data_IF_553525371755
#
_entry.id   IF_553525371755
#
_cell.length_a   1.000
_cell.length_b   1.000
_cell.length_c   1.000
_cell.angle_alpha   90.00
_cell.angle_beta   90.00
_cell.angle_gamma   90.00
#
_symmetry.space_group_name_H-M   'P 1'
#
loop_
_entity.id
_entity.type
_entity.pdbx_description
1 polymer ?
#
# COMPACT_ATOMS: atom_id res chain seq x y z
N UNK A 1 -6.77 -26.66 14.47
CA UNK A 1 -5.66 -25.21 14.80
C UNK A 1 -4.85 -25.01 13.85
N UNK A 2 -5.47 -25.79 12.35
CA UNK A 2 -4.36 -25.56 10.94
C UNK A 2 -4.18 -24.42 10.33
N UNK A 3 -5.29 -23.32 10.27
CA UNK A 3 -5.13 -21.57 9.77
C UNK A 3 -4.76 -20.58 10.71
N UNK A 4 -4.13 -20.84 12.11
CA UNK A 4 -3.82 -20.39 12.99
C UNK A 4 -2.72 -19.17 12.43
N UNK A 5 -1.50 -19.87 11.59
CA UNK A 5 -0.12 -19.44 10.90
C UNK A 5 -0.84 -18.75 9.90
N UNK A 6 -1.46 -19.00 8.63
CA UNK A 6 -2.39 -17.80 7.78
C UNK A 6 -2.37 -16.80 8.56
N UNK A 7 -3.55 -16.88 9.56
CA UNK A 7 -4.30 -15.57 9.86
C UNK A 7 -3.47 -15.12 10.73
N UNK A 8 -2.27 -15.41 11.09
CA UNK A 8 -1.03 -13.90 12.00
C UNK A 8 -0.30 -13.85 10.89
N UNK A 9 -0.12 -14.51 9.44
CA UNK A 9 0.36 -14.02 8.57
C UNK A 9 0.20 -12.94 8.17
N UNK A 10 -1.74 -13.00 7.62
CA UNK A 10 -2.44 -11.91 7.29
C UNK A 10 -2.42 -10.53 7.75
N UNK A 11 -2.75 -10.59 9.43
CA UNK A 11 -2.43 -9.77 10.23
C UNK A 11 -1.28 -9.25 10.45
N UNK A 12 0.00 -9.64 10.37
CA UNK A 12 1.39 -8.77 10.01
C UNK A 12 1.11 -7.98 8.78
N UNK A 13 0.58 -8.54 7.62
CA UNK A 13 0.29 -8.01 6.03
C UNK A 13 -0.79 -6.76 6.33
N UNK A 14 -1.72 -6.81 7.86
CA UNK A 14 -2.42 -5.90 7.98
C UNK A 14 -1.84 -4.89 8.61
N UNK A 15 -0.63 -5.33 9.35
CA UNK A 15 0.33 -4.32 10.28
C UNK A 15 1.60 -3.49 9.29
N UNK A 16 1.69 -3.98 8.27
CA UNK A 16 3.04 -3.10 7.70
C UNK A 16 2.20 -2.72 6.33
N UNK A 17 0.97 -3.25 5.75
CA UNK A 17 0.00 -2.09 5.45
C UNK A 17 -0.63 -1.03 5.99
N UNK A 18 -0.62 -1.09 7.09
CA UNK A 18 -1.25 -0.04 7.71
C UNK A 18 -0.50 1.10 8.17
N UNK A 19 0.78 0.61 8.49
CA UNK A 19 2.05 1.70 9.24
C UNK A 19 2.61 2.37 7.10
N UNK A 20 2.50 1.87 6.67
CA UNK A 20 2.84 2.07 5.03
C UNK A 20 2.16 3.61 4.72
N UNK A 21 1.10 3.60 4.84
CA UNK A 21 0.56 5.57 4.78
C UNK A 21 1.38 6.09 5.46
N UNK A 22 1.54 6.31 6.85
CA UNK A 22 1.86 7.09 7.73
C UNK A 22 3.67 7.40 7.41
N UNK A 23 4.29 6.34 7.17
CA UNK A 23 5.84 6.39 7.07
C UNK A 23 5.87 6.93 5.20
N UNK A 24 5.15 6.32 4.14
CA UNK A 24 5.11 6.97 3.20
C UNK A 24 4.75 8.65 3.28
N UNK A 25 4.16 9.51 4.10
CA UNK A 25 4.11 10.48 4.03
C UNK A 25 4.84 11.03 4.74
N UNK A 26 5.87 10.35 5.79
CA UNK A 26 7.20 11.29 6.45
C UNK A 26 8.02 11.40 5.07
N UNK A 27 7.89 9.68 4.13
CA UNK A 27 9.31 9.77 3.19
C UNK A 27 8.73 11.09 2.00
N UNK A 28 7.51 11.19 1.65
CA UNK A 28 7.45 13.09 1.52
C UNK A 28 7.75 14.34 1.89
N UNK A 29 7.70 14.01 2.63
CA UNK A 29 7.70 15.37 3.94
C UNK A 29 9.48 15.66 3.85
N UNK A 30 10.34 14.64 3.59
CA UNK A 30 11.48 14.97 3.27
C UNK A 30 11.98 14.76 1.62
N UNK A 31 11.48 14.37 0.82
CA UNK A 31 12.06 13.92 -0.62
C UNK A 31 10.91 15.32 -1.13
N UNK A 32 9.82 15.80 -0.95
CA UNK A 32 9.30 17.09 -1.10
C UNK A 32 9.42 16.58 -3.15
N UNK A 33 8.89 15.18 -3.40
CA UNK A 33 8.24 14.98 -4.98
C UNK A 33 7.30 13.25 -4.74
N UNK A 34 6.27 13.59 -5.50
CA UNK A 34 5.64 12.19 -5.55
C UNK A 34 6.62 10.90 -5.89
N UNK A 35 7.26 11.12 -7.15
CA UNK A 35 8.16 9.84 -7.63
C UNK A 35 9.33 9.62 -6.53
N UNK A 36 10.19 10.31 -6.19
CA UNK A 36 11.35 9.98 -5.40
C UNK A 36 11.19 9.10 -4.42
N UNK A 37 9.89 8.90 -3.41
CA UNK A 37 9.45 7.65 -2.81
C UNK A 37 8.92 6.76 -3.78
N UNK A 38 8.30 6.81 -4.68
CA UNK A 38 8.08 5.79 -5.51
C UNK A 38 9.12 4.84 -5.71
N UNK A 39 10.21 5.32 -6.58
CA UNK A 39 11.58 4.95 -6.87
C UNK A 39 12.22 4.04 -5.77
N UNK A 40 12.14 4.66 -4.73
CA UNK A 40 12.55 4.08 -3.10
C UNK A 40 11.50 2.71 -2.86
N UNK A 41 10.38 2.65 -3.34
CA UNK A 41 9.19 1.67 -2.85
C UNK A 41 9.71 0.50 -3.89
N UNK A 42 10.57 0.92 -4.94
CA UNK A 42 10.49 -0.18 -6.50
C UNK A 42 11.66 -0.87 -6.10
N UNK A 43 12.66 -0.04 -4.86
CA UNK A 43 14.02 -0.68 -4.96
C UNK A 43 13.91 -1.52 -3.35
N UNK A 44 12.97 -0.78 -2.60
CA UNK A 44 12.48 -2.00 -1.78
C UNK A 44 11.78 -3.04 -2.03
N UNK A 45 11.02 -3.32 -3.53
CA UNK A 45 10.62 -4.42 -3.53
C UNK A 45 11.33 -4.98 -4.32
N UNK A 46 12.61 -4.60 -5.17
CA UNK A 46 13.43 -5.35 -5.80
C UNK A 46 14.17 -6.12 -4.66
N UNK A 47 14.64 -5.51 -3.41
CA UNK A 47 15.01 -6.18 -2.11
C UNK A 47 14.80 -7.12 -1.69
N UNK A 48 13.42 -6.93 -1.66
CA UNK A 48 12.55 -8.14 -0.70
C UNK A 48 11.84 -9.06 -1.65
N UNK A 49 11.46 -8.73 -2.36
CA UNK A 49 10.93 -9.38 -3.49
C UNK A 49 11.50 -10.50 -4.13
N UNK A 50 12.87 -10.05 -4.53
CA UNK A 50 14.23 -11.10 -4.96
C UNK A 50 14.70 -11.76 -3.68
N UNK A 51 15.01 -10.89 -2.72
CA UNK A 51 16.07 -11.87 -1.55
C UNK A 51 15.22 -12.49 -0.68
N UNK A 52 13.64 -11.77 -0.47
CA UNK A 52 12.78 -12.35 0.26
C UNK A 52 12.55 -13.65 -0.43
N UNK A 53 12.30 -13.85 -2.06
CA UNK A 53 11.84 -15.15 -2.94
C UNK A 53 12.82 -16.23 -2.70
N UNK A 54 14.59 -15.66 -2.96
CA UNK A 54 15.49 -16.60 -2.92
C UNK A 54 15.87 -17.13 -1.50
N UNK A 55 15.46 -16.44 -0.13
CA UNK A 55 15.71 -16.81 0.66
C UNK A 55 14.53 -17.70 1.21
N UNK A 56 13.70 -17.55 0.75
CA UNK A 56 12.71 -18.29 1.08
C UNK A 56 12.71 -19.77 0.12
N UNK A 57 12.98 -19.47 -1.16
CA UNK A 57 13.38 -20.67 -1.71
C UNK A 57 14.33 -21.75 -1.13
N UNK A 58 15.46 -21.29 -0.67
CA UNK A 58 16.36 -21.59 0.21
C UNK A 58 16.23 -22.65 1.35
N UNK A 59 14.89 -21.78 2.00
CA UNK A 59 14.85 -22.17 3.62
C UNK A 59 13.87 -23.62 3.49
N UNK A 60 13.16 -23.86 1.93
CA UNK A 60 12.57 -24.46 1.55
C UNK A 60 12.82 -25.68 0.88
N UNK A 61 14.49 -25.70 0.56
CA UNK A 61 15.42 -26.21 -0.13
C UNK A 61 14.63 -26.74 -1.46
N UNK A 62 14.15 -25.59 -2.30
CA UNK A 62 13.09 -25.21 -3.80
C UNK A 62 14.40 -25.38 -4.42
N UNK A 63 14.47 -25.25 -5.45
CA UNK A 63 15.63 -25.79 -6.88
C UNK A 63 15.00 -24.71 -7.99
N UNK A 64 16.43 -23.62 -8.23
CA UNK A 64 15.93 -22.70 -9.38
C UNK A 64 15.66 -23.10 -11.17
N UNK A 65 15.23 -25.15 -10.76
CA UNK A 65 14.46 -25.57 -11.88
C UNK A 65 13.14 -25.02 -11.80
N UNK A 66 12.41 -24.91 -13.13
CA UNK A 66 10.57 -25.16 -12.84
C UNK A 66 10.15 -23.48 -12.87
N UNK A 67 11.21 -22.43 -13.57
CA UNK A 67 10.68 -21.23 -14.03
C UNK A 67 9.53 -21.37 -14.63
N UNK A 68 8.70 -22.19 -14.87
CA UNK A 68 7.92 -22.22 -16.55
C UNK A 68 7.14 -20.75 -16.99
N UNK A 69 7.11 -20.83 -18.36
CA UNK A 69 6.86 -19.71 -18.85
C UNK A 69 5.56 -19.17 -18.20
N UNK A 70 4.88 -19.93 -18.02
CA UNK A 70 3.34 -19.38 -17.53
C UNK A 70 2.88 -19.04 -16.47
N UNK A 71 4.02 -19.58 -15.45
CA UNK A 71 4.08 -19.23 -14.28
C UNK A 71 5.14 -17.86 -13.69
N UNK A 72 5.88 -18.22 -14.53
CA UNK A 72 6.59 -16.86 -14.28
C UNK A 72 5.71 -15.27 -15.18
N UNK A 73 5.49 -15.77 -16.17
CA UNK A 73 4.58 -14.63 -16.86
C UNK A 73 3.20 -14.37 -15.71
N UNK A 74 2.61 -15.30 -14.92
CA UNK A 74 1.56 -14.94 -13.74
C UNK A 74 1.99 -14.34 -12.88
N UNK A 75 3.34 -14.82 -12.12
CA UNK A 75 4.18 -14.03 -11.45
C UNK A 75 4.90 -12.66 -11.68
N UNK A 76 5.02 -12.25 -12.57
CA UNK A 76 5.09 -11.04 -13.06
C UNK A 76 4.33 -9.74 -13.13
N UNK A 77 2.67 -10.66 -14.05
CA UNK A 77 1.77 -9.59 -14.12
C UNK A 77 1.02 -9.70 -12.56
N UNK A 78 1.49 -10.49 -11.63
CA UNK A 78 0.72 -9.99 -10.23
C UNK A 78 1.87 -8.93 -9.35
N UNK A 79 3.29 -8.90 -9.90
CA UNK A 79 4.16 -8.06 -9.41
C UNK A 79 3.75 -6.54 -10.16
N UNK A 80 3.20 -6.82 -11.59
CA UNK A 80 2.80 -5.56 -11.84
C UNK A 80 1.84 -4.79 -11.59
N UNK A 81 0.70 -5.88 -11.30
CA UNK A 81 -0.57 -5.19 -10.59
C UNK A 81 -0.17 -4.30 -9.35
N UNK A 82 0.81 -5.24 -8.81
CA UNK A 82 0.99 -4.48 -7.49
C UNK A 82 1.99 -3.05 -6.93
N UNK A 83 3.03 -3.10 -8.62
CA UNK A 83 3.98 -2.06 -9.05
C UNK A 83 2.98 -0.58 -8.98
N UNK A 84 1.66 -0.65 -9.91
CA UNK A 84 0.18 0.18 -10.61
C UNK A 84 -0.42 0.35 -9.85
N UNK A 85 -0.81 -0.26 -8.44
CA UNK A 85 -1.43 -0.30 -7.01
C UNK A 85 -0.30 0.72 -6.34
N UNK A 86 0.80 0.46 -6.04
CA UNK A 86 1.30 1.51 -5.14
C UNK A 86 1.80 2.82 -6.36
N UNK A 87 2.09 3.14 -7.45
CA UNK A 87 2.05 4.26 -8.02
C UNK A 87 -0.03 4.95 -8.06
N UNK A 88 -0.38 4.67 -8.12
CA UNK A 88 -2.03 4.68 -7.97
C UNK A 88 -1.93 5.39 -6.53
N UNK A 89 -1.94 4.64 -5.32
CA UNK A 89 -1.76 4.89 -4.13
C UNK A 89 -0.70 6.22 -3.81
N UNK A 90 0.04 6.23 -4.67
CA UNK A 90 1.56 7.36 -4.53
C UNK A 90 0.83 8.88 -4.99
N UNK A 91 -0.04 8.48 -6.31
CA UNK A 91 -0.61 9.54 -7.10
C UNK A 91 -1.70 10.01 -6.07
N UNK A 92 -2.61 9.55 -5.27
CA UNK A 92 -3.83 9.96 -4.37
C UNK A 92 -3.40 10.66 -3.58
N UNK A 93 -2.37 9.85 -2.69
CA UNK A 93 -1.99 11.01 -1.73
C UNK A 93 -0.75 11.90 -2.03
N UNK A 94 -0.70 11.99 -3.36
CA UNK A 94 0.16 13.84 -3.83
C UNK A 94 -0.77 14.45 -4.04
N UNK A 95 -2.22 14.04 -4.60
CA UNK A 95 -2.95 15.16 -4.83
C UNK A 95 -3.91 15.72 -3.45
N UNK A 96 -3.37 15.47 -2.33
CA UNK A 96 -3.95 15.96 -1.20
C UNK A 96 -4.88 14.66 -0.48
N UNK A 97 -4.90 13.55 -1.09
CA UNK A 97 -5.21 11.93 -0.09
C UNK A 97 -4.20 12.37 1.17
N UNK A 98 -5.62 11.78 2.26
CA UNK A 98 -4.92 12.02 3.46
C UNK A 98 -4.58 10.16 4.23
N UNK A 99 -3.59 9.72 4.77
CA UNK A 99 -3.45 8.23 4.65
C UNK A 99 -5.03 7.82 5.49
N UNK A 100 -5.47 8.45 6.33
CA UNK A 100 -6.34 7.55 7.15
C UNK A 100 -7.49 7.62 6.72
N UNK A 101 -7.87 8.30 5.24
CA UNK A 101 -9.04 7.84 4.38
C UNK A 101 -8.33 7.07 3.44
N UNK A 102 -7.48 8.00 2.65
CA UNK A 102 -7.00 7.13 1.23
C UNK A 102 -6.77 5.21 1.61
N UNK A 103 -6.76 4.87 2.99
CA UNK A 103 -5.72 3.68 3.22
C UNK A 103 -7.06 2.65 3.42
N UNK A 104 -8.15 2.53 4.26
CA UNK A 104 -9.32 2.40 4.20
C UNK A 104 -9.90 2.24 2.55
N UNK A 105 -10.24 3.14 1.92
CA UNK A 105 -10.61 2.91 0.19
C UNK A 105 -10.04 2.53 0.00
N UNK A 106 -8.91 2.15 -0.59
CA UNK A 106 -7.88 0.87 -1.30
C UNK A 106 -7.75 -0.11 -0.75
N UNK A 107 -7.75 -0.74 0.60
CA UNK A 107 -8.49 -1.96 1.41
C UNK A 107 -9.82 -2.32 0.94
N UNK A 108 -10.56 -1.16 0.96
CA UNK A 108 -11.73 -1.75 1.24
C UNK A 108 -12.48 -2.41 -0.09
N UNK A 109 -11.82 -1.48 -1.00
CA UNK A 109 -11.92 -1.49 -2.82
C UNK A 109 -11.08 -2.79 -3.14
N UNK A 110 -9.86 -3.10 -2.91
CA UNK A 110 -9.34 -4.08 -2.97
C UNK A 110 -10.12 -5.39 -2.65
N UNK A 111 -10.36 -5.49 -1.54
CA UNK A 111 -11.71 -6.72 -0.92
C UNK A 111 -12.62 -6.90 -2.30
N UNK A 112 -13.00 -5.65 -2.26
CA UNK A 112 -14.61 -5.99 -2.75
C UNK A 112 -14.35 -6.72 -4.36
N UNK A 113 -13.26 -5.89 -5.17
CA UNK A 113 -12.57 -6.16 -6.83
C UNK A 113 -12.57 -7.47 -6.26
N UNK A 114 -11.59 -8.05 -5.38
CA UNK A 114 -11.43 -9.40 -5.55
C UNK A 114 -12.16 -10.81 -5.12
N UNK A 115 -13.63 -9.96 -4.49
CA UNK A 115 -14.55 -10.96 -4.20
C UNK A 115 -15.61 -10.52 -5.53
N UNK A 116 -15.57 -9.43 -6.15
CA UNK A 116 -16.57 -9.66 -7.80
C UNK A 116 -15.76 -10.30 -9.09
N UNK A 117 -14.26 -10.41 -8.76
CA UNK A 117 -13.48 -11.27 -9.70
C UNK A 117 -13.91 -12.84 -9.36
N UNK A 118 -13.86 -13.11 -7.81
CA UNK A 118 -14.36 -14.56 -7.82
C UNK A 118 -15.82 -15.27 -8.22
N UNK A 119 -17.00 -13.77 -8.02
CA UNK A 119 -18.25 -14.19 -8.37
C UNK A 119 -18.16 -14.38 -9.79
N UNK A 120 -17.41 -13.37 -10.78
CA UNK A 120 -17.11 -13.81 -11.94
C UNK A 120 -16.50 -15.08 -12.51
N UNK A 121 -15.56 -15.23 -11.64
CA UNK A 121 -14.87 -16.44 -12.09
C UNK A 121 -16.17 -18.33 -11.89
N UNK A 122 -16.77 -17.90 -10.63
CA UNK A 122 -17.80 -18.78 -10.54
C UNK A 122 -18.97 -18.55 -11.53
N UNK A 123 -19.37 -17.81 -12.00
CA UNK A 123 -20.55 -17.28 -12.81
C UNK A 123 -21.30 -18.52 -13.55
N UNK A 124 -22.12 -19.33 -13.37
CA UNK A 124 -22.96 -20.43 -13.66
C UNK A 124 -22.28 -21.71 -13.37
N UNK A 125 -21.37 -21.68 -12.25
CA UNK A 125 -21.03 -22.80 -11.57
C UNK A 125 -21.83 -23.09 -10.39
N UNK A 126 -22.05 -22.17 -9.51
CA UNK A 126 -22.18 -21.82 -8.11
C UNK A 126 -23.22 -20.81 -8.00
N UNK A 127 -24.49 -20.98 -7.52
CA UNK A 127 -25.26 -19.72 -6.77
C UNK A 127 -24.77 -18.67 -5.97
N UNK A 128 -24.44 -17.28 -6.16
CA UNK A 128 -23.61 -16.59 -5.20
C UNK A 128 -24.58 -16.02 -3.85
N UNK A 129 -24.22 -16.29 -2.84
CA UNK A 129 -24.77 -15.97 -1.30
C UNK A 129 -24.84 -14.79 -1.16
N UNK A 130 -26.29 -14.62 -0.89
CA UNK A 130 -26.91 -13.23 -0.89
C UNK A 130 -25.89 -12.35 0.07
N UNK A 131 -25.38 -13.06 1.12
CA UNK A 131 -24.57 -12.22 1.95
C UNK A 131 -23.55 -11.85 2.26
N UNK A 132 -22.91 -12.24 0.71
CA UNK A 132 -21.85 -11.48 -0.16
C UNK A 132 -21.98 -10.16 -0.06
N UNK A 133 -23.14 -9.34 -0.64
CA UNK A 133 -23.46 -8.51 -1.39
C UNK A 133 -23.67 -7.24 0.10
N UNK A 134 -23.84 -8.10 1.05
CA UNK A 134 -24.41 -7.29 2.55
C UNK A 134 -22.66 -7.42 3.09
N UNK A 135 -22.03 -8.31 2.92
CA UNK A 135 -20.39 -8.02 3.27
C UNK A 135 -19.95 -7.14 2.30
N UNK A 136 -19.85 -7.11 1.04
CA UNK A 136 -19.76 -5.31 0.14
C UNK A 136 -19.78 -4.33 0.75
N UNK A 137 -21.13 -4.56 1.12
CA UNK A 137 -21.91 -2.86 1.46
C UNK A 137 -21.30 -3.14 3.23
N UNK A 138 -20.53 -3.37 3.81
CA UNK A 138 -20.61 -3.68 5.56
C UNK A 138 -18.97 -3.09 5.52
N UNK A 139 -17.98 -3.27 4.19
CA UNK A 139 -17.04 -2.71 3.29
C UNK A 139 -17.12 -1.15 3.76
N UNK A 140 -17.85 -0.97 2.98
CA UNK A 140 -18.11 0.41 2.97
C UNK A 140 -18.38 1.15 3.95
N UNK A 141 -19.62 0.65 4.42
CA UNK A 141 -19.83 1.59 6.30
C UNK A 141 -18.82 1.41 6.52
N UNK A 142 -17.93 0.28 7.21
CA UNK A 142 -17.02 0.65 8.05
C UNK A 142 -15.64 1.08 7.60
N UNK A 143 -15.31 0.78 6.16
CA UNK A 143 -14.44 2.12 6.04
C UNK A 143 -14.97 3.70 5.82
N UNK A 144 -16.10 4.02 5.50
CA UNK A 144 -16.36 5.05 5.83
C UNK A 144 -16.50 5.38 7.58
N UNK A 145 -17.01 4.95 8.47
CA UNK A 145 -16.65 4.81 10.04
C UNK A 145 -15.33 5.41 10.40
N UNK A 146 -14.35 4.56 9.70
CA UNK A 146 -13.30 4.63 10.35
C UNK A 146 -12.72 5.94 9.90
N UNK A 147 -12.72 6.27 8.78
CA UNK A 147 -12.12 7.32 7.86
C UNK A 147 -12.74 8.52 8.48
N UNK A 148 -14.47 8.51 9.14
CA UNK A 148 -14.63 9.99 9.18
C UNK A 148 -14.32 9.87 11.12
N UNK A 149 -14.33 8.40 12.23
CA UNK A 149 -13.82 8.66 13.20
C UNK A 149 -12.56 8.60 13.73
N UNK A 150 -11.96 8.15 12.98
CA UNK A 150 -10.14 7.95 13.06
C UNK A 150 -9.67 9.65 13.56
N UNK A 151 -9.60 10.11 14.66
CA UNK A 151 -8.50 11.18 15.55
C UNK A 151 -7.77 11.52 14.41
N UNK A 152 -7.04 12.98 14.13
CA UNK A 152 -6.54 13.61 13.15
C UNK A 152 -5.59 14.68 13.73
N UNK A 153 -4.22 14.43 14.17
CA UNK A 153 -3.43 15.99 14.81
C UNK A 153 -3.12 16.87 12.91
N UNK A 154 -3.64 17.83 13.33
CA UNK A 154 -3.43 18.62 12.18
C UNK A 154 -2.12 18.97 11.32
N UNK A 155 -1.69 19.14 10.04
CA UNK A 155 -0.45 19.05 9.88
C UNK A 155 0.59 20.05 10.62
N UNK A 156 1.34 19.59 11.18
CA UNK A 156 2.37 20.24 12.09
C UNK A 156 2.77 22.06 11.14
N UNK A 157 2.37 22.83 11.74
CA UNK A 157 2.69 24.11 11.12
C UNK A 157 3.74 24.09 10.88
N UNK A 158 3.49 25.14 9.21
CA UNK A 158 4.86 25.34 8.57
C UNK A 158 5.91 25.68 9.52
N UNK A 159 7.27 25.64 10.03
CA UNK A 159 8.00 26.33 11.15
C UNK A 159 8.19 27.59 10.15
N UNK A 160 7.68 28.38 11.17
CA UNK A 160 7.25 29.92 10.97
C UNK A 160 9.07 30.48 10.72
N UNK A 161 9.29 31.13 9.18
CA UNK A 161 10.15 31.72 8.98
C UNK A 161 10.65 32.63 9.86
N UNK A 162 12.30 32.13 10.65
CA UNK A 162 13.08 33.35 11.55
C UNK A 162 12.84 34.05 10.77
N UNK A 163 12.88 35.17 11.06
CA UNK A 163 13.10 36.82 10.08
C UNK A 163 14.75 36.51 9.96
N UNK A 164 14.77 36.38 8.49
CA UNK A 164 15.90 36.73 7.49
C UNK A 164 16.63 38.27 8.32
N UNK A 165 17.94 37.72 8.94
CA UNK A 165 18.67 38.87 9.71
C UNK A 165 19.41 39.20 8.32
N UNK A 166 18.86 40.62 8.73
CA UNK A 166 19.31 41.59 7.22
C UNK A 166 21.34 41.63 7.67
N UNK A 167 21.62 41.65 6.36
CA UNK A 167 22.95 41.52 5.90
C UNK A 167 23.48 43.13 5.80
N UNK A 168 23.27 43.39 7.24
CA UNK A 168 24.24 44.77 6.87
C UNK A 168 25.26 44.45 6.44
N UNK A 169 26.08 45.50 5.33
CA UNK A 169 27.33 45.04 4.60
C UNK A 169 28.14 46.38 4.66
N UNK A 170 28.59 46.94 5.75
CA UNK A 170 29.31 47.98 5.57
C UNK A 170 29.94 48.39 4.47
N UNK A 171 29.83 49.81 3.84
CA UNK A 171 30.00 50.50 2.49
C UNK A 171 31.47 51.46 2.95
N UNK A 172 32.08 51.87 2.03
CA UNK A 172 33.55 52.51 2.41
C UNK A 172 33.42 53.69 2.76
N UNK A 173 34.68 54.18 3.34
CA UNK A 173 35.18 55.53 3.33
C UNK A 173 36.39 55.23 4.09
#
# INVERSE_FOLDING_TARGET
MKDFVPIVFALLTGLFWGTYGPVLAESRTFLKSPFKPYVAIGIAYLIWGIGGGIAGMLYKNDKFEGFTGPGMLWGLAAGTLGAWGALTLTLAMFNGGKPYVVMPIVFGSAVTVAALVGVWQTAGKTSVNPMLWVGILGIVVCAAIVAYNTPHVAPHAKPAEAPAATTGSPGPS
#
